data_IF_176458268848
#
_entry.id   IF_176458268848
#
_cell.length_a   1.000
_cell.length_b   1.000
_cell.length_c   1.000
_cell.angle_alpha   90.00
_cell.angle_beta   90.00
_cell.angle_gamma   90.00
#
_symmetry.space_group_name_H-M   'P 1'
#
loop_
_entity.id
_entity.type
_entity.pdbx_description
1 polymer ?
#
# COMPACT_ATOMS: atom_id res chain seq x y z
N UNK A 1 20.90 -43.87 3.05
CA UNK A 1 21.53 -43.04 2.16
C UNK A 1 20.14 -42.19 1.46
N UNK A 2 20.72 -40.71 1.42
CA UNK A 2 19.57 -39.87 1.41
C UNK A 2 19.67 -39.55 0.17
N UNK A 3 18.51 -39.37 -0.59
CA UNK A 3 18.48 -39.46 -1.85
C UNK A 3 18.36 -37.70 -2.58
N UNK A 4 19.95 -37.24 -3.06
CA UNK A 4 19.89 -35.89 -3.14
C UNK A 4 19.46 -36.01 -4.67
N UNK A 5 18.45 -35.14 -5.05
CA UNK A 5 18.26 -35.09 -6.33
C UNK A 5 18.93 -33.71 -7.12
N UNK A 6 19.58 -34.00 -8.12
CA UNK A 6 20.06 -32.65 -9.17
C UNK A 6 19.02 -31.63 -9.21
N UNK A 7 19.09 -30.39 -8.62
CA UNK A 7 17.88 -29.01 -8.84
C UNK A 7 18.01 -29.09 -10.31
N UNK A 8 18.91 -29.46 -11.33
CA UNK A 8 19.18 -29.33 -12.64
C UNK A 8 17.86 -29.77 -13.31
N UNK A 9 17.47 -31.68 -13.15
CA UNK A 9 16.75 -32.11 -13.77
C UNK A 9 15.20 -32.10 -13.42
N UNK A 10 15.12 -30.91 -11.92
CA UNK A 10 13.43 -30.83 -10.93
C UNK A 10 13.85 -29.19 -10.72
N UNK A 11 13.40 -28.77 -11.52
CA UNK A 11 13.37 -27.30 -11.54
C UNK A 11 11.88 -26.61 -10.93
N UNK A 12 11.40 -26.50 -10.54
CA UNK A 12 10.35 -25.83 -10.33
C UNK A 12 9.45 -25.13 -11.55
N UNK A 13 8.07 -26.06 -11.47
CA UNK A 13 7.02 -25.57 -12.61
C UNK A 13 6.59 -24.12 -12.56
N UNK A 14 7.20 -23.43 -13.23
CA UNK A 14 6.57 -21.94 -13.35
C UNK A 14 5.25 -21.82 -14.00
N UNK A 15 4.56 -21.13 -13.14
CA UNK A 15 3.12 -21.29 -13.68
C UNK A 15 2.93 -19.71 -13.92
N UNK A 16 1.62 -19.89 -15.30
CA UNK A 16 1.50 -18.61 -15.73
C UNK A 16 0.46 -17.86 -14.38
N UNK A 17 -0.15 -16.89 -14.00
CA UNK A 17 -0.55 -16.28 -13.62
C UNK A 17 -2.19 -17.05 -13.39
N UNK A 18 -2.74 -17.38 -14.50
CA UNK A 18 -4.01 -17.64 -14.98
C UNK A 18 -3.59 -19.26 -14.16
N UNK A 19 -3.06 -20.06 -14.22
CA UNK A 19 -2.55 -21.25 -14.41
C UNK A 19 -2.80 -21.85 -12.63
N UNK A 20 -1.97 -20.87 -12.15
CA UNK A 20 -1.15 -20.95 -10.94
C UNK A 20 -2.74 -20.78 -10.10
N UNK A 21 -4.04 -19.75 -10.47
CA UNK A 21 -5.33 -19.59 -9.90
C UNK A 21 -6.03 -21.03 -9.80
N UNK A 22 -6.11 -21.63 -11.09
CA UNK A 22 -6.80 -22.77 -11.62
C UNK A 22 -6.13 -23.67 -10.69
N UNK A 23 -5.06 -24.28 -9.98
CA UNK A 23 -4.29 -25.00 -9.61
C UNK A 23 -4.97 -24.35 -8.11
N UNK A 24 -4.93 -23.17 -7.59
CA UNK A 24 -5.20 -23.04 -6.20
C UNK A 24 -6.81 -23.64 -6.12
N UNK A 25 -7.42 -23.04 -7.10
CA UNK A 25 -9.18 -23.69 -6.54
C UNK A 25 -9.25 -24.98 -6.53
N UNK A 26 -8.21 -25.54 -7.26
CA UNK A 26 -8.54 -27.52 -7.46
C UNK A 26 -7.80 -27.50 -6.05
N UNK A 27 -7.21 -27.44 -5.63
CA UNK A 27 -6.92 -27.44 -4.44
C UNK A 27 -7.54 -27.19 -2.87
N UNK A 28 -8.06 -25.84 -2.97
CA UNK A 28 -9.04 -25.49 -2.04
C UNK A 28 -10.43 -26.21 -2.77
N UNK A 29 -10.38 -27.08 -2.94
CA UNK A 29 -12.13 -27.50 -3.61
C UNK A 29 -12.67 -28.27 -2.48
N UNK A 30 -13.73 -28.19 -2.28
CA UNK A 30 -14.61 -29.11 -0.62
C UNK A 30 -14.16 -30.55 -0.40
N UNK A 31 -13.89 -31.70 -1.82
CA UNK A 31 -13.47 -32.80 -1.85
C UNK A 31 -12.11 -32.84 -1.35
N UNK A 32 -11.02 -31.86 -1.53
CA UNK A 32 -9.61 -31.83 -1.03
C UNK A 32 -9.20 -31.44 0.16
N UNK A 33 -9.09 -29.94 0.24
CA UNK A 33 -8.63 -29.18 1.14
C UNK A 33 -9.46 -29.23 2.35
N UNK A 34 -10.87 -28.86 1.42
CA UNK A 34 -12.75 -28.39 2.11
C UNK A 34 -12.05 -26.60 2.76
N UNK A 35 -10.86 -25.75 2.26
CA UNK A 35 -11.29 -24.35 2.84
C UNK A 35 -12.05 -23.69 1.57
N UNK A 36 -12.54 -23.40 1.22
CA UNK A 36 -12.91 -22.65 -0.20
C UNK A 36 -12.83 -21.28 0.01
N UNK A 37 -12.84 -20.54 1.35
CA UNK A 37 -13.07 -19.26 1.99
C UNK A 37 -11.33 -18.85 2.66
N UNK A 38 -10.36 -19.95 2.52
CA UNK A 38 -8.76 -19.42 2.66
C UNK A 38 -8.39 -18.26 2.01
N UNK A 39 -7.40 -17.38 2.49
CA UNK A 39 -6.95 -16.33 2.06
C UNK A 39 -5.63 -17.45 0.95
N UNK A 40 -6.01 -16.40 -0.32
CA UNK A 40 -4.61 -16.68 -1.14
C UNK A 40 -3.35 -16.08 -0.86
N UNK A 41 -2.08 -15.84 -0.67
CA UNK A 41 -1.35 -15.13 -0.30
C UNK A 41 -0.21 -15.11 -1.32
N UNK A 42 0.51 -14.07 -1.89
CA UNK A 42 1.39 -13.64 -2.75
C UNK A 42 2.52 -13.02 -2.35
N UNK A 43 3.53 -13.98 -1.82
CA UNK A 43 4.94 -13.90 -1.82
C UNK A 43 5.47 -13.12 -2.80
N UNK A 44 6.31 -11.69 -3.06
CA UNK A 44 7.01 -10.89 -3.73
C UNK A 44 7.99 -11.09 -3.59
N UNK A 45 9.47 -10.94 -3.81
CA UNK A 45 10.45 -10.67 -3.62
C UNK A 45 11.15 -9.20 -4.59
N UNK A 46 11.32 -8.73 -4.30
CA UNK A 46 11.91 -7.16 -4.55
C UNK A 46 13.58 -7.27 -4.04
N UNK A 47 14.58 -6.56 -5.12
CA UNK A 47 14.94 -6.14 -5.45
C UNK A 47 15.86 -5.05 -4.78
N UNK A 48 16.49 -4.96 -3.95
CA UNK A 48 17.03 -3.72 -2.77
C UNK A 48 17.52 -2.82 -2.94
N UNK A 49 18.77 -2.77 -4.58
CA UNK A 49 19.32 -2.25 -4.81
C UNK A 49 18.87 -1.21 -5.00
N UNK A 50 19.59 -0.09 -4.38
CA UNK A 50 19.00 1.68 -5.10
C UNK A 50 20.62 2.03 -6.06
N UNK A 51 20.20 2.95 -6.47
CA UNK A 51 20.57 3.61 -7.89
C UNK A 51 22.30 3.73 -7.40
N UNK A 52 22.15 4.21 -6.09
CA UNK A 52 23.97 4.50 -6.19
C UNK A 52 24.67 2.98 -5.10
N UNK A 53 25.45 2.65 -6.47
CA UNK A 53 26.06 1.49 -5.90
C UNK A 53 26.76 1.47 -4.20
N UNK A 54 26.37 0.32 -3.74
CA UNK A 54 26.53 0.25 -2.32
C UNK A 54 25.40 0.98 -1.34
N UNK A 55 24.35 1.04 -1.93
CA UNK A 55 23.01 1.81 -0.92
C UNK A 55 22.16 0.55 -1.30
N UNK A 56 21.41 0.24 -0.41
CA UNK A 56 20.30 -0.53 -0.62
C UNK A 56 19.00 0.84 0.32
N UNK A 57 17.44 0.37 -0.33
CA UNK A 57 16.59 0.61 0.37
C UNK A 57 16.10 0.22 1.36
N UNK A 58 15.65 0.72 2.58
CA UNK A 58 15.08 0.46 3.59
C UNK A 58 14.10 -0.20 3.87
N UNK A 59 13.68 -1.20 4.88
CA UNK A 59 12.22 -1.90 5.01
C UNK A 59 11.28 -0.37 4.49
N UNK A 60 10.07 -0.61 3.40
CA UNK A 60 9.18 0.21 4.06
C UNK A 60 8.06 -0.24 3.67
N UNK A 61 6.58 0.63 4.46
CA UNK A 61 5.20 0.27 4.41
C UNK A 61 4.68 1.11 3.05
N UNK A 62 3.76 0.03 2.00
CA UNK A 62 3.13 0.79 1.17
C UNK A 62 1.68 0.53 1.35
N UNK A 63 0.92 1.46 0.59
CA UNK A 63 -0.59 0.90 0.00
C UNK A 63 -0.86 1.04 -1.03
N UNK A 64 -1.55 -0.15 -1.67
CA UNK A 64 -2.02 -0.27 -3.03
C UNK A 64 -3.15 -0.38 -2.83
N UNK A 65 -4.00 -0.11 -3.91
CA UNK A 65 -5.48 -0.61 -3.87
C UNK A 65 -5.46 -1.55 -5.09
N UNK A 66 -6.04 -2.60 -4.59
CA UNK A 66 -6.57 -4.24 -5.18
C UNK A 66 -7.79 -3.76 -6.65
N UNK A 67 -7.53 -4.35 -7.84
CA UNK A 67 -8.97 -3.91 -8.44
C UNK A 67 -10.32 -4.65 -7.96
N UNK A 68 -10.17 -5.77 -7.20
CA UNK A 68 -11.28 -6.02 -6.47
C UNK A 68 -11.12 -5.66 -5.11
N UNK A 69 -11.95 -5.62 -4.36
CA UNK A 69 -11.97 -4.94 -2.80
C UNK A 69 -11.77 -6.67 -1.70
N UNK A 70 -11.00 -6.20 -1.19
CA UNK A 70 -10.76 -7.83 -0.44
C UNK A 70 -11.31 -7.22 1.03
N UNK A 71 -12.13 -8.02 1.26
CA UNK A 71 -12.69 -7.78 2.73
C UNK A 71 -12.42 -7.62 3.58
N UNK A 72 -12.59 -6.62 4.39
CA UNK A 72 -11.40 -6.35 5.82
C UNK A 72 -12.46 -6.58 6.76
N UNK A 73 -12.00 -6.82 8.16
CA UNK A 73 -12.80 -7.16 9.47
C UNK A 73 -12.71 -5.56 10.44
N UNK A 74 -11.63 -4.46 9.42
CA UNK A 74 -11.52 -3.57 10.50
C UNK A 74 -11.46 -2.17 9.79
N UNK A 75 -12.52 -1.17 9.71
CA UNK A 75 -12.81 -0.11 9.67
C UNK A 75 -11.66 0.96 10.01
N UNK A 76 -11.16 1.05 8.99
CA UNK A 76 -9.76 2.41 9.09
C UNK A 76 -10.36 3.73 8.92
N UNK A 77 -10.46 4.55 10.03
CA UNK A 77 -10.43 5.88 9.84
C UNK A 77 -9.56 7.03 9.54
N UNK A 78 -9.93 7.84 8.43
CA UNK A 78 -9.51 8.61 7.75
C UNK A 78 -10.08 10.17 7.93
N UNK A 79 -9.18 10.87 8.23
CA UNK A 79 -9.06 12.42 8.17
C UNK A 79 -8.61 13.05 6.92
N UNK A 80 -9.23 14.24 6.37
CA UNK A 80 -8.48 14.61 4.90
C UNK A 80 -8.98 16.49 5.22
N UNK A 81 -7.40 16.76 5.07
CA UNK A 81 -7.72 18.22 4.83
C UNK A 81 -7.79 18.60 3.52
N UNK A 82 -8.56 19.91 3.20
CA UNK A 82 -8.52 20.48 1.91
C UNK A 82 -9.28 21.96 1.67
N UNK A 83 -9.12 22.63 1.04
CA UNK A 83 -9.36 24.09 1.00
C UNK A 83 -10.73 24.04 -0.35
N UNK A 84 -12.00 24.52 0.40
CA UNK A 84 -12.85 24.67 -0.64
C UNK A 84 -14.19 23.82 -0.77
N UNK A 85 -15.40 24.79 -0.39
CA UNK A 85 -16.13 23.81 -0.39
C UNK A 85 -16.72 22.89 -0.35
N UNK A 86 -16.60 22.56 -2.00
CA UNK A 86 -16.92 21.60 -2.90
C UNK A 86 -16.06 19.99 -3.12
N UNK A 87 -14.76 20.59 -2.83
CA UNK A 87 -13.87 19.26 -2.34
C UNK A 87 -14.19 18.51 -0.73
N UNK A 88 -14.40 19.58 0.17
CA UNK A 88 -14.73 18.89 1.16
C UNK A 88 -15.92 17.74 1.27
N UNK A 89 -16.93 18.58 0.24
CA UNK A 89 -18.56 17.69 -0.14
C UNK A 89 -18.07 16.29 -0.83
N UNK A 90 -17.48 16.89 -1.77
CA UNK A 90 -16.71 15.36 -2.43
C UNK A 90 -15.89 14.31 -2.09
N UNK A 91 -15.10 14.75 -1.19
CA UNK A 91 -14.55 13.65 -0.13
C UNK A 91 -15.30 13.14 0.77
N UNK A 92 -15.90 13.93 1.55
CA UNK A 92 -17.15 13.77 2.07
C UNK A 92 -17.72 12.36 1.58
N UNK A 93 -18.46 12.62 0.56
CA UNK A 93 -19.07 11.60 -0.13
C UNK A 93 -18.45 10.02 -0.75
N UNK A 94 -17.06 10.26 -0.90
CA UNK A 94 -16.02 9.41 -1.10
C UNK A 94 -15.82 8.31 0.40
N UNK A 95 -16.34 8.73 1.50
CA UNK A 95 -16.05 8.14 2.69
C UNK A 95 -15.09 8.33 3.56
N UNK A 96 -14.55 9.81 3.50
CA UNK A 96 -13.63 10.31 4.96
C UNK A 96 -14.36 10.65 6.00
N UNK A 97 -14.04 9.64 7.16
CA UNK A 97 -14.51 10.07 8.34
C UNK A 97 -14.92 11.51 9.10
N UNK A 98 -13.64 12.45 8.96
CA UNK A 98 -13.75 13.55 8.75
C UNK A 98 -13.02 14.89 7.71
N UNK A 99 -13.46 15.72 7.54
CA UNK A 99 -13.10 16.53 6.26
C UNK A 99 -13.25 18.04 7.11
N UNK A 100 -12.04 18.55 6.45
CA UNK A 100 -11.75 20.23 7.42
C UNK A 100 -10.76 20.89 7.02
N UNK A 101 -10.94 22.44 7.10
CA UNK A 101 -9.73 22.94 6.84
C UNK A 101 -9.25 23.72 7.60
N UNK A 102 -8.61 25.01 7.69
CA UNK A 102 -8.49 25.77 8.35
C UNK A 102 -9.17 25.88 10.43
N UNK A 103 -10.37 25.57 9.96
CA UNK A 103 -11.50 25.29 11.25
C UNK A 103 -10.97 23.99 11.74
N UNK A 104 -10.93 22.57 11.32
CA UNK A 104 -10.50 21.35 11.82
C UNK A 104 -9.04 21.76 12.76
N UNK A 105 -8.30 22.33 11.69
CA UNK A 105 -6.80 22.36 12.30
C UNK A 105 -6.41 23.47 13.57
N UNK A 106 -7.83 24.34 13.98
CA UNK A 106 -7.70 25.34 14.90
C UNK A 106 -8.58 24.08 16.26
N UNK A 107 -9.29 23.32 16.01
CA UNK A 107 -9.51 22.62 16.85
C UNK A 107 -8.71 21.50 17.49
N UNK A 108 -7.58 20.63 16.58
CA UNK A 108 -6.82 19.90 17.05
C UNK A 108 -5.35 20.83 17.27
N UNK A 109 -5.10 21.83 17.44
CA UNK A 109 -4.70 23.12 18.24
C UNK A 109 -4.79 23.25 19.60
N UNK A 110 -6.17 23.31 19.49
CA UNK A 110 -7.22 23.62 20.71
C UNK A 110 -7.42 22.08 21.08
N UNK A 111 -6.77 20.68 20.94
CA UNK A 111 -6.64 19.56 21.88
C UNK A 111 -8.49 18.65 21.53
N UNK A 112 -9.30 19.59 21.10
CA UNK A 112 -10.31 19.16 21.19
C UNK A 112 -10.72 17.52 20.49
N UNK A 113 -9.88 17.41 19.55
CA UNK A 113 -9.71 16.20 18.12
C UNK A 113 -7.81 15.34 18.50
N UNK A 114 -8.77 14.05 18.90
CA UNK A 114 -7.40 13.14 19.05
C UNK A 114 -6.81 13.21 17.50
N UNK A 115 -5.86 13.16 16.90
CA UNK A 115 -4.84 12.52 15.79
C UNK A 115 -4.80 11.02 16.26
N UNK A 116 -4.70 10.51 17.42
CA UNK A 116 -4.40 9.30 17.67
C UNK A 116 -5.19 8.53 17.32
N UNK A 117 -6.53 8.76 16.80
CA UNK A 117 -7.64 8.39 16.68
C UNK A 117 -8.23 7.71 15.38
N UNK A 118 -7.61 8.54 14.30
CA UNK A 118 -7.42 8.29 12.75
C UNK A 118 -6.17 7.67 12.75
N UNK A 119 -6.22 6.72 11.55
CA UNK A 119 -5.20 5.51 11.05
C UNK A 119 -4.60 6.27 10.32
N UNK A 120 -5.50 7.53 9.18
CA UNK A 120 -4.54 7.80 7.78
C UNK A 120 -5.11 9.47 7.60
N UNK A 121 -4.20 10.31 7.76
CA UNK A 121 -4.59 11.66 7.72
C UNK A 121 -3.99 12.03 6.01
N UNK A 122 -4.68 12.56 5.55
CA UNK A 122 -4.87 12.50 3.99
C UNK A 122 -5.02 14.50 4.05
N UNK A 123 -4.32 15.06 2.63
CA UNK A 123 -4.16 16.49 2.59
C UNK A 123 -3.80 16.92 1.47
N UNK A 124 -4.70 17.62 0.18
CA UNK A 124 -4.41 18.25 -1.06
C UNK A 124 -3.50 19.41 -0.03
N UNK A 125 -2.55 19.68 -1.85
CA UNK A 125 -1.11 20.44 -1.46
C UNK A 125 -1.75 21.78 -0.97
N UNK A 126 -3.08 22.68 -1.64
CA UNK A 126 -3.44 23.88 -0.97
C UNK A 126 -3.50 24.15 0.33
N UNK A 127 -3.60 23.05 1.15
CA UNK A 127 -3.91 23.10 2.61
C UNK A 127 -2.11 23.17 3.58
N UNK A 128 -1.19 22.93 2.73
CA UNK A 128 0.10 22.07 3.48
C UNK A 128 0.27 23.69 4.40
N UNK A 129 0.74 24.65 3.91
CA UNK A 129 0.61 25.82 4.29
C UNK A 129 0.12 25.89 5.99
N UNK A 130 -1.10 25.81 6.02
CA UNK A 130 -1.81 26.09 7.16
C UNK A 130 -1.70 24.97 8.29
N UNK A 131 -1.02 23.52 7.93
CA UNK A 131 -0.64 22.02 8.33
C UNK A 131 0.45 22.30 9.43
N UNK A 132 1.32 23.21 8.55
CA UNK A 132 2.88 23.47 9.28
C UNK A 132 2.85 23.97 10.77
N UNK A 133 1.70 24.44 11.49
CA UNK A 133 1.36 24.92 12.85
C UNK A 133 1.57 23.27 13.96
N UNK A 134 0.55 22.36 13.37
CA UNK A 134 0.76 21.03 13.69
C UNK A 134 1.47 19.94 13.35
N UNK A 135 2.30 20.48 12.73
CA UNK A 135 3.16 19.45 12.43
C UNK A 135 4.24 18.64 13.61
N UNK A 136 4.38 19.52 14.36
CA UNK A 136 4.82 18.97 16.03
C UNK A 136 3.64 17.76 16.49
N UNK A 137 2.51 18.21 16.23
CA UNK A 137 1.42 16.72 16.71
C UNK A 137 1.37 15.75 16.23
N UNK A 138 1.63 15.98 14.96
CA UNK A 138 1.68 14.76 13.69
C UNK A 138 2.69 14.05 13.65
N UNK A 139 3.78 14.04 13.92
CA UNK A 139 4.99 14.14 13.64
C UNK A 139 5.30 12.38 12.39
N UNK A 140 5.24 11.50 13.16
CA UNK A 140 5.09 10.61 11.49
C UNK A 140 3.88 10.58 10.81
N UNK A 141 2.63 11.06 10.97
CA UNK A 141 1.61 10.91 10.07
C UNK A 141 1.50 12.35 9.30
N UNK A 142 2.62 12.79 9.11
CA UNK A 142 2.34 14.29 8.12
C UNK A 142 2.11 13.91 7.09
N UNK A 143 1.16 14.62 6.00
CA UNK A 143 1.14 14.23 4.77
C UNK A 143 2.47 14.41 4.26
N UNK A 144 2.95 13.54 3.36
CA UNK A 144 3.86 14.01 2.41
C UNK A 144 3.64 12.69 0.61
N UNK A 145 4.32 13.89 -0.57
CA UNK A 145 4.25 13.24 -1.26
C UNK A 145 4.46 11.56 -1.56
N UNK A 146 6.05 11.88 -0.86
CA UNK A 146 6.54 10.53 -0.60
C UNK A 146 5.70 9.27 0.09
N UNK A 147 5.16 9.50 0.81
CA UNK A 147 3.81 8.57 1.83
C UNK A 147 2.77 8.22 0.80
N UNK A 148 2.26 8.90 -0.28
CA UNK A 148 1.04 9.07 -1.47
C UNK A 148 -0.15 9.53 0.12
N UNK A 149 0.43 10.16 0.92
CA UNK A 149 -0.82 10.88 1.50
C UNK A 149 -1.42 12.24 1.21
N UNK A 150 -0.54 12.96 -0.03
CA UNK A 150 -0.29 14.13 -0.60
C UNK A 150 -0.90 13.88 -1.60
N UNK A 151 -2.06 14.54 -2.51
CA UNK A 151 -2.53 14.44 -3.87
C UNK A 151 -3.49 15.41 -4.09
N UNK A 152 -3.50 15.69 -5.31
CA UNK A 152 -4.69 16.64 -5.85
C UNK A 152 -6.24 16.00 -5.65
N UNK A 153 -6.27 14.56 -5.91
CA UNK A 153 -7.45 13.77 -6.42
C UNK A 153 -7.24 12.64 -5.17
N UNK A 154 -7.94 13.73 -4.26
CA UNK A 154 -8.41 13.02 -2.61
C UNK A 154 -9.80 12.08 -2.87
N UNK A 155 -10.37 11.91 -3.61
CA UNK A 155 -11.23 11.31 -3.80
C UNK A 155 -10.70 9.80 -3.71
N UNK A 156 -10.03 9.93 -5.10
CA UNK A 156 -9.07 8.73 -5.51
C UNK A 156 -8.57 8.29 -4.23
N UNK A 157 -8.16 9.01 -3.47
CA UNK A 157 -7.06 9.11 -2.54
C UNK A 157 -7.95 8.15 -1.02
N UNK A 158 -8.83 8.93 -1.00
CA UNK A 158 -9.96 7.75 0.04
C UNK A 158 -9.83 6.85 -0.16
N UNK A 159 -10.78 6.73 -1.63
CA UNK A 159 -10.85 4.85 -1.95
C UNK A 159 -9.55 4.19 -1.77
N UNK A 160 -8.21 4.93 -2.15
CA UNK A 160 -7.29 3.88 -1.59
C UNK A 160 -6.88 3.61 -0.39
N UNK A 161 -7.47 4.45 0.39
CA UNK A 161 -7.14 4.03 2.00
C UNK A 161 -7.44 3.81 2.95
N UNK A 162 -9.29 4.01 2.38
CA UNK A 162 -10.54 2.86 2.52
C UNK A 162 -9.88 0.87 2.28
N UNK A 163 -10.07 1.37 1.04
CA UNK A 163 -9.74 -0.16 -0.20
C UNK A 163 -8.54 -0.81 -0.19
N UNK A 164 -7.66 0.36 -0.03
CA UNK A 164 -6.14 -0.21 -0.14
C UNK A 164 -5.53 -1.25 0.92
N UNK A 165 -4.84 -2.22 0.40
CA UNK A 165 -4.19 -3.42 1.28
C UNK A 165 -2.53 -2.90 1.26
N UNK A 166 -2.51 -2.75 3.17
CA UNK A 166 -0.98 -2.46 3.27
C UNK A 166 0.02 -3.46 3.16
N UNK A 167 1.47 -3.35 2.56
CA UNK A 167 1.97 -4.30 2.99
C UNK A 167 4.03 -3.61 2.95
N UNK A 168 4.40 -4.19 3.56
CA UNK A 168 5.87 -4.02 4.04
C UNK A 168 6.77 -4.75 3.60
N UNK A 169 7.37 -4.32 3.07
CA UNK A 169 8.57 -4.97 2.41
C UNK A 169 10.03 -4.90 3.58
N UNK A 170 10.14 -6.11 4.28
CA UNK A 170 11.04 -6.36 4.88
C UNK A 170 12.30 -7.30 4.59
N UNK A 171 13.31 -5.99 4.67
CA UNK A 171 14.78 -6.28 4.49
C UNK A 171 15.38 -7.75 4.88
N UNK A 172 15.92 -8.69 4.35
CA UNK A 172 16.39 -9.68 5.24
C UNK A 172 17.76 -9.34 5.89
N UNK A 173 18.10 -9.89 6.97
CA UNK A 173 19.16 -9.76 7.55
C UNK A 173 20.75 -10.09 7.08
N UNK A 174 20.03 -11.22 6.14
CA UNK A 174 21.72 -11.76 5.65
C UNK A 174 21.78 -11.25 4.25
N UNK A 175 21.23 -10.59 3.57
CA UNK A 175 21.14 -10.24 1.83
C UNK A 175 20.56 -8.52 2.38
N UNK A 176 21.81 -7.78 1.86
CA UNK A 176 21.09 -6.24 2.19
C UNK A 176 20.25 -5.93 0.65
N UNK A 177 20.28 -6.59 -0.57
CA UNK A 177 20.11 -6.50 -1.39
C UNK A 177 18.62 -7.50 -1.86
N UNK A 178 17.99 -8.36 -0.61
CA UNK A 178 16.51 -8.79 -0.78
C UNK A 178 15.85 -8.52 -0.01
N UNK A 179 14.78 -7.80 -0.53
CA UNK A 179 13.57 -7.80 0.67
C UNK A 179 12.18 -8.87 0.45
N UNK A 180 11.48 -9.00 0.75
CA UNK A 180 10.32 -9.92 0.55
C UNK A 180 9.07 -9.23 1.65
N UNK A 181 8.26 -9.91 0.65
CA UNK A 181 6.62 -9.28 1.59
C UNK A 181 5.68 -10.79 0.83
N UNK A 182 4.93 -10.84 2.25
CA UNK A 182 3.30 -11.58 1.50
C UNK A 182 2.57 -11.01 2.19
N UNK A 183 1.64 -10.87 0.98
CA UNK A 183 0.49 -9.70 0.82
C UNK A 183 -0.68 -11.09 0.57
N UNK A 184 -1.71 -10.67 1.23
CA UNK A 184 -3.06 -11.87 0.57
C UNK A 184 -3.91 -10.72 -0.05
N UNK A 185 -3.95 -11.28 -1.51
CA UNK A 185 -4.42 -11.50 -2.46
C UNK A 185 -5.84 -11.92 -3.08
N UNK A 186 -6.52 -12.09 -2.00
CA UNK A 186 -7.71 -12.70 -2.68
C UNK A 186 -8.30 -13.76 -1.34
N UNK A 187 -9.37 -14.35 -1.89
CA UNK A 187 -10.03 -15.64 -1.32
C UNK A 187 -10.32 -16.99 -2.20
N UNK A 188 -10.02 -17.67 -2.08
CA UNK A 188 -9.88 -18.85 -2.49
C UNK A 188 -10.61 -19.22 -3.85
N UNK A 189 -11.67 -18.92 -3.77
CA UNK A 189 -12.73 -18.68 -4.69
C UNK A 189 -12.70 -17.97 -5.56
N UNK A 190 -12.20 -16.38 -5.48
CA UNK A 190 -12.93 -15.59 -5.83
C UNK A 190 -11.81 -14.45 -6.71
N UNK A 191 -10.72 -15.59 -6.67
CA UNK A 191 -9.37 -14.91 -7.17
C UNK A 191 -9.99 -15.22 -8.91
N UNK A 192 -10.19 -13.38 -9.10
CA UNK A 192 -10.62 -13.46 -11.26
C UNK A 192 -9.28 -12.97 -11.05
N UNK A 193 -8.17 -13.76 -12.62
CA UNK A 193 -7.66 -13.09 -12.81
C UNK A 193 -8.31 -11.44 -13.74
N UNK A 194 -7.84 -10.71 -13.31
CA UNK A 194 -8.00 -9.38 -13.77
C UNK A 194 -6.73 -9.22 -13.71
N UNK A 195 -6.85 -9.33 -15.49
CA UNK A 195 -5.80 -9.20 -16.09
C UNK A 195 -4.15 -7.86 -15.34
N UNK A 196 -3.05 -8.99 -15.23
CA UNK A 196 -2.09 -8.50 -14.36
C UNK A 196 -1.58 -6.91 -15.24
N UNK A 197 -1.92 -6.11 -14.87
CA UNK A 197 -1.57 -4.45 -15.10
C UNK A 197 -0.70 -4.26 -14.19
N UNK A 198 0.61 -4.09 -14.41
CA UNK A 198 1.93 -3.79 -13.60
C UNK A 198 1.57 -2.70 -12.87
N UNK A 199 0.36 -2.45 -12.29
CA UNK A 199 -0.10 -1.50 -11.48
C UNK A 199 0.46 -1.19 -10.14
N UNK A 200 1.53 -2.47 -9.30
CA UNK A 200 2.25 -2.77 -8.27
C UNK A 200 3.33 -2.40 -8.92
N UNK A 201 3.73 -2.94 -10.02
CA UNK A 201 4.97 -3.04 -10.35
C UNK A 201 5.42 -1.65 -10.76
N UNK A 202 4.50 -0.79 -11.67
CA UNK A 202 4.59 0.17 -12.13
C UNK A 202 4.74 1.35 -10.40
N UNK A 203 3.90 1.43 -9.61
CA UNK A 203 3.56 2.25 -8.37
C UNK A 203 5.15 2.06 -8.16
N UNK A 204 5.75 0.53 -7.92
CA UNK A 204 6.79 0.42 -7.75
C UNK A 204 8.10 1.10 -8.21
N UNK A 205 8.41 1.39 -9.94
CA UNK A 205 8.77 1.65 -10.29
C UNK A 205 8.58 3.73 -10.70
N UNK A 206 7.56 3.90 -10.58
CA UNK A 206 7.65 5.38 -10.83
C UNK A 206 8.18 5.71 -9.17
N UNK A 207 8.33 5.38 -8.00
CA UNK A 207 8.77 5.61 -6.92
C UNK A 207 10.36 5.60 -7.08
N UNK A 208 10.91 4.79 -7.96
CA UNK A 208 12.62 4.64 -8.18
C UNK A 208 12.85 5.93 -8.77
N UNK A 209 12.17 5.89 -10.02
CA UNK A 209 12.52 7.12 -10.61
C UNK A 209 12.21 8.69 -9.91
N UNK A 210 11.07 8.95 -8.83
CA UNK A 210 11.45 10.05 -8.30
C UNK A 210 12.69 10.24 -7.33
N UNK A 211 13.32 9.06 -6.86
CA UNK A 211 14.53 9.25 -6.39
C UNK A 211 15.39 9.84 -6.65
N UNK A 212 15.48 9.76 -8.06
CA UNK A 212 16.44 9.75 -9.38
C UNK A 212 16.26 11.78 -9.66
N UNK A 213 15.21 12.64 -9.31
CA UNK A 213 15.33 13.50 -9.29
C UNK A 213 15.19 14.20 -8.19
N UNK A 214 15.48 13.92 -6.66
CA UNK A 214 15.89 14.13 -5.86
C UNK A 214 17.24 14.15 -5.09
N UNK A 215 17.89 13.83 -6.10
CA UNK A 215 19.44 13.21 -5.99
C UNK A 215 19.96 14.03 -6.78
N UNK A 216 19.34 14.25 -8.22
CA UNK A 216 19.86 15.44 -8.75
C UNK A 216 19.65 16.61 -8.69
N UNK A 217 19.00 16.95 -7.80
CA UNK A 217 17.79 18.57 -7.44
C UNK A 217 19.51 18.96 -6.34
N UNK A 218 20.03 17.97 -5.57
CA UNK A 218 20.83 18.18 -4.85
C UNK A 218 22.11 18.04 -5.17
N UNK A 219 22.59 17.91 -6.37
CA UNK A 219 23.98 17.90 -6.61
C UNK A 219 23.98 18.99 -7.34
#
# INVERSE_FOLDING_TARGET
MDDVYPLKFYKWVVYSAEDAVKAHQETHHPTMYNQPSAYVYARVEFDMNAVKKNRYVDSFTRLSLLPNPFPREEERTIMAFCKGPEMVKEVQDAGATTVGGADLIKKIQEGTIKLFEYDYIIAHPNIITELVPIRGLMKKKFPTLKAGTLDTDLQSLVKKFAGGVQYRVVRDEKQDNFGSVEVAVGRGFALRVVKYDRTISKEVQNDSDDEDDAVAAKA
#
